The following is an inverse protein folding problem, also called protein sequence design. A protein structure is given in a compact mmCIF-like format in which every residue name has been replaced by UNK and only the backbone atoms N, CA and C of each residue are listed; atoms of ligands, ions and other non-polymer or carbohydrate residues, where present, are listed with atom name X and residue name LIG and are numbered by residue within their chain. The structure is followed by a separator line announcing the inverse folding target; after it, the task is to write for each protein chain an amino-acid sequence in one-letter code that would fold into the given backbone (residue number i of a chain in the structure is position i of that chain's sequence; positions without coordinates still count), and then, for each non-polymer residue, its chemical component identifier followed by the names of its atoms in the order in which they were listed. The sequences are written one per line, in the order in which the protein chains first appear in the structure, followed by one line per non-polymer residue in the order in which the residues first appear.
data_IF_475100101400
#
_entry.id   IF_475100101400
#
_cell.length_a   1.000
_cell.length_b   1.000
_cell.length_c   1.000
_cell.angle_alpha   90.00
_cell.angle_beta   90.00
_cell.angle_gamma   90.00
#
_symmetry.space_group_name_H-M   'P 1'
#
loop_
_entity.id
_entity.type
_entity.pdbx_description
1 polymer ?
#
# COMPACT_ATOMS: atom_id res chain seq x y z
N UNK A 1 34.13 8.09 11.95
CA UNK A 1 33.15 7.47 10.97
C UNK A 1 31.86 8.03 11.65
N UNK A 2 31.92 8.30 12.88
CA UNK A 2 30.18 8.30 13.70
C UNK A 2 29.93 9.32 13.33
N UNK A 3 30.34 10.75 13.05
CA UNK A 3 29.08 11.42 12.11
C UNK A 3 28.85 11.42 11.47
N UNK A 4 28.98 10.62 10.30
CA UNK A 4 28.62 10.03 8.80
C UNK A 4 27.53 9.64 8.96
N UNK A 5 27.75 8.40 10.10
CA UNK A 5 26.33 7.41 10.89
C UNK A 5 25.26 8.12 10.70
N UNK A 6 25.44 9.54 11.93
CA UNK A 6 24.79 10.44 12.62
C UNK A 6 24.29 10.77 11.76
N UNK A 7 25.06 11.85 10.71
CA UNK A 7 24.05 12.75 9.60
C UNK A 7 23.02 11.54 8.89
N UNK A 8 23.67 10.20 8.50
CA UNK A 8 23.00 9.08 7.74
C UNK A 8 21.50 8.84 8.41
N UNK A 9 21.77 8.79 9.89
CA UNK A 9 20.38 8.58 10.63
C UNK A 9 19.46 10.12 10.27
N UNK A 10 19.86 11.10 10.61
CA UNK A 10 19.39 12.43 10.74
C UNK A 10 18.52 12.47 9.85
N UNK A 11 19.21 11.92 8.06
CA UNK A 11 18.55 12.21 7.08
C UNK A 11 17.04 11.27 6.85
N UNK A 12 17.57 9.97 7.30
CA UNK A 12 16.55 8.87 7.11
C UNK A 12 15.09 9.68 8.11
N UNK A 13 15.37 9.69 9.33
CA UNK A 13 14.37 10.35 10.25
C UNK A 13 13.43 11.16 9.49
N UNK A 14 14.37 12.52 8.97
CA UNK A 14 13.51 13.30 8.37
C UNK A 14 12.73 12.78 7.02
N UNK A 15 13.27 11.93 5.86
CA UNK A 15 12.67 11.45 4.91
C UNK A 15 11.27 10.71 5.29
N UNK A 16 11.41 10.29 6.50
CA UNK A 16 10.33 9.22 6.96
C UNK A 16 9.29 10.54 7.22
N UNK A 17 9.58 11.51 8.12
CA UNK A 17 8.58 12.07 8.65
C UNK A 17 7.52 13.01 7.76
N UNK A 18 8.46 12.83 6.77
CA UNK A 18 8.00 14.06 5.35
C UNK A 18 7.11 13.04 4.43
N UNK A 19 6.73 11.83 4.78
CA UNK A 19 6.11 10.36 4.27
C UNK A 19 4.96 10.42 5.54
N UNK A 20 3.79 11.58 5.06
CA UNK A 20 2.08 11.09 5.31
C UNK A 20 1.58 10.72 4.36
N UNK A 21 1.81 8.87 4.61
CA UNK A 21 0.87 8.55 3.99
C UNK A 21 -0.78 8.58 4.56
N UNK A 22 -1.82 8.89 2.98
CA UNK A 22 -2.72 9.43 3.03
C UNK A 22 -3.64 8.23 4.28
N UNK A 23 -4.26 8.64 4.86
CA UNK A 23 -5.04 7.50 5.93
C UNK A 23 -6.00 6.56 5.21
N UNK A 24 -6.25 7.30 3.94
CA UNK A 24 -7.35 6.86 2.90
C UNK A 24 -7.17 5.79 2.42
N UNK A 25 -5.60 5.77 2.28
CA UNK A 25 -5.20 4.37 1.45
C UNK A 25 -5.30 3.23 1.89
N UNK A 26 -4.87 3.67 3.59
CA UNK A 26 -4.94 2.45 4.75
C UNK A 26 -5.89 1.82 4.45
N UNK A 27 -7.05 2.58 4.54
CA UNK A 27 -8.50 1.96 4.93
C UNK A 27 -9.01 1.39 3.67
N UNK A 28 -9.03 1.47 2.62
CA UNK A 28 -9.36 0.95 1.57
C UNK A 28 -8.09 -0.64 1.30
N UNK A 29 -7.18 -0.87 1.74
CA UNK A 29 -5.93 -1.93 1.89
C UNK A 29 -6.87 -2.63 2.86
N UNK A 30 -6.91 -2.36 3.72
CA UNK A 30 -7.30 -2.77 4.86
C UNK A 30 -8.42 -3.73 4.53
N UNK A 31 -9.77 -2.90 4.35
CA UNK A 31 -10.84 -3.62 3.94
C UNK A 31 -10.99 -4.11 3.09
N UNK A 32 -9.89 -4.40 1.78
CA UNK A 32 -10.30 -5.53 0.68
C UNK A 32 -8.99 -6.43 1.29
N UNK A 33 -8.22 -6.40 2.21
CA UNK A 33 -6.91 -7.52 3.08
C UNK A 33 -7.90 -8.44 3.30
N UNK A 34 -8.75 -7.95 3.97
CA UNK A 34 -9.63 -8.76 5.28
C UNK A 34 -10.97 -9.37 4.89
N UNK A 35 -11.07 -8.76 3.21
CA UNK A 35 -12.56 -9.72 3.16
C UNK A 35 -11.92 -10.75 2.12
N UNK A 36 -10.57 -10.62 1.28
CA UNK A 36 -10.08 -11.34 0.44
C UNK A 36 -9.89 -12.50 1.40
N UNK A 37 -8.83 -12.37 2.71
CA UNK A 37 -8.21 -13.61 3.41
C UNK A 37 -9.38 -14.56 3.96
N UNK A 38 -10.90 -13.87 4.24
CA UNK A 38 -11.82 -14.40 4.95
C UNK A 38 -12.18 -15.69 3.48
N UNK A 39 -12.58 -15.25 2.61
CA UNK A 39 -12.49 -15.77 1.41
C UNK A 39 -11.88 -16.96 0.95
N UNK A 40 -10.50 -16.54 1.03
CA UNK A 40 -9.29 -17.40 0.68
C UNK A 40 -9.42 -18.55 1.75
N UNK A 41 -9.66 -18.47 3.11
CA UNK A 41 -9.70 -19.33 4.30
C UNK A 41 -10.80 -19.99 4.49
N UNK A 42 -11.88 -19.79 3.89
CA UNK A 42 -13.40 -20.38 3.01
C UNK A 42 -12.96 -21.62 2.33
N UNK A 43 -12.34 -20.99 1.51
CA UNK A 43 -11.69 -21.94 0.29
C UNK A 43 -10.92 -22.76 0.71
N UNK A 44 -10.30 -23.33 1.93
CA UNK A 44 -9.64 -24.18 2.62
C UNK A 44 -8.29 -24.20 2.54
N UNK A 45 -7.81 -22.79 1.66
CA UNK A 45 -6.49 -22.28 1.90
C UNK A 45 -5.58 -21.92 3.34
N UNK A 46 -3.99 -22.36 3.17
CA UNK A 46 -3.54 -22.22 4.18
C UNK A 46 -2.88 -20.03 4.35
N UNK A 47 -3.47 -20.30 5.75
CA UNK A 47 -2.92 -18.90 5.88
C UNK A 47 -1.72 -17.86 5.23
N UNK A 48 -0.53 -18.58 5.25
CA UNK A 48 0.76 -18.29 4.44
C UNK A 48 0.07 -17.74 2.91
N UNK A 49 -0.67 -18.52 2.41
CA UNK A 49 -1.29 -18.52 1.21
C UNK A 49 -2.00 -17.51 1.03
N UNK A 50 -3.20 -17.49 1.70
CA UNK A 50 -3.61 -16.30 1.76
C UNK A 50 -3.20 -14.93 1.93
N UNK A 51 -2.76 -14.65 2.61
CA UNK A 51 -1.50 -13.51 3.05
C UNK A 51 -0.67 -13.09 2.06
N UNK A 52 -0.56 -13.98 1.04
CA UNK A 52 0.92 -13.60 0.10
C UNK A 52 0.02 -13.38 -1.13
N UNK A 53 -1.43 -13.83 -1.41
CA UNK A 53 -2.25 -13.53 -2.22
C UNK A 53 -2.90 -12.42 -1.98
N UNK A 54 -3.78 -12.42 -1.31
CA UNK A 54 -4.29 -11.13 -0.87
C UNK A 54 -3.56 -10.16 -0.92
N UNK A 55 -2.52 -10.01 -0.48
CA UNK A 55 -1.36 -8.82 -0.62
C UNK A 55 -1.39 -8.62 -2.02
N UNK A 56 -0.95 -9.30 -3.21
CA UNK A 56 -0.77 -9.37 -4.40
C UNK A 56 -2.22 -8.33 -4.63
N UNK A 57 -3.30 -9.23 -4.56
CA UNK A 57 -4.47 -8.97 -5.19
C UNK A 57 -4.97 -7.83 -4.88
N UNK A 58 -4.64 -7.40 -3.68
CA UNK A 58 -5.54 -5.49 -2.94
C UNK A 58 -4.30 -4.33 -3.76
N UNK A 59 -3.22 -5.08 -3.57
CA UNK A 59 -2.04 -3.99 -4.43
C UNK A 59 -2.19 -3.76 -5.90
N UNK A 60 -2.48 -4.73 -6.33
CA UNK A 60 -2.44 -4.69 -7.99
C UNK A 60 -3.90 -3.42 -8.09
N UNK A 61 -5.35 -4.19 -6.97
CA UNK A 61 -6.83 -3.05 -7.22
C UNK A 61 -6.31 -1.75 -6.57
N UNK A 62 -4.99 -1.70 -5.90
CA UNK A 62 -4.82 -0.13 -5.45
C UNK A 62 -4.27 0.83 -6.34
N UNK A 63 -3.29 -0.21 -7.30
CA UNK A 63 -2.62 0.61 -8.11
C UNK A 63 -3.44 0.43 -9.66
N UNK A 64 -4.04 -0.29 -9.51
CA UNK A 64 -5.13 -0.02 -10.73
C UNK A 64 -6.28 1.52 -10.08
N UNK A 65 -6.96 1.33 -9.15
CA UNK A 65 -7.54 2.62 -8.83
C UNK A 65 -7.11 3.44 -9.00
N UNK A 66 -5.68 4.16 -8.39
CA UNK A 66 -4.50 5.00 -8.64
C UNK A 66 -4.26 5.44 -10.01
N UNK A 67 -4.41 4.22 -10.99
CA UNK A 67 -3.81 4.82 -12.45
C UNK A 67 -5.27 5.09 -13.40
N UNK A 68 -6.48 4.49 -12.87
CA UNK A 68 -7.14 4.97 -13.37
C UNK A 68 -7.57 6.28 -12.64
N UNK A 69 -7.83 6.77 -12.00
CA UNK A 69 -8.03 8.43 -11.40
C UNK A 69 -6.84 9.10 -11.89
N UNK A 70 -5.49 9.18 -12.87
CA UNK A 70 -5.00 9.43 -13.53
C UNK A 70 -5.06 9.93 -14.83
N UNK A 71 -5.86 8.83 -15.75
CA UNK A 71 -6.81 8.46 -16.65
C UNK A 71 -7.68 9.92 -16.62
N UNK A 72 -8.69 10.18 -15.79
CA UNK A 72 -9.67 11.05 -15.23
C UNK A 72 -9.23 12.31 -15.28
N UNK A 73 -7.79 12.62 -14.83
CA UNK A 73 -7.33 13.88 -14.66
C UNK A 73 -7.16 14.59 -15.60
N UNK A 74 -6.98 13.50 -16.78
CA UNK A 74 -6.55 14.13 -18.69
C UNK A 74 -7.90 14.23 -19.15
N UNK A 75 -9.21 14.51 -18.30
CA UNK A 75 -10.06 14.84 -19.38
C UNK A 75 -10.95 15.91 -19.10
N UNK A 76 -10.57 16.78 -17.81
CA UNK A 76 -11.01 18.02 -17.42
C UNK A 76 -9.84 19.38 -17.66
N UNK A 77 -9.33 19.15 -18.73
CA UNK A 77 -8.28 20.07 -19.18
C UNK A 77 -8.48 20.50 -20.70
N UNK A 78 -10.15 20.36 -21.10
CA UNK A 78 -10.34 21.26 -22.36
C UNK A 78 -11.00 21.74 -22.44
#
# INVERSE_FOLDING_TARGET
MANKIAALLVLCLVLAAAVELPKAAADAYGSCFNTCEQECRIGGQGQTFCEMKCDTDCFDKDVAAKTAYHGSLSSTAV
#
